data_IF_888487909429
#
_entry.id   IF_888487909429
#
_cell.length_a   1.000
_cell.length_b   1.000
_cell.length_c   1.000
_cell.angle_alpha   90.00
_cell.angle_beta   90.00
_cell.angle_gamma   90.00
#
_symmetry.space_group_name_H-M   'P 1'
#
loop_
_entity.id
_entity.type
_entity.pdbx_description
1 polymer ?
#
# COMPACT_ATOMS: atom_id res chain seq x y z
N UNK A 1 31.61 -2.14 -34.75
CA UNK A 1 30.53 -1.69 -33.96
C UNK A 1 29.58 -2.84 -32.82
N UNK A 2 29.40 -2.66 -32.08
CA UNK A 2 29.04 -3.82 -30.66
C UNK A 2 27.27 -4.16 -31.63
N UNK A 3 26.97 -5.20 -30.69
CA UNK A 3 25.65 -5.50 -31.06
C UNK A 3 25.31 -5.41 -29.54
N UNK A 4 23.72 -4.12 -29.36
CA UNK A 4 23.56 -4.11 -28.11
C UNK A 4 22.46 -5.52 -27.10
N UNK A 5 23.21 -6.16 -26.73
CA UNK A 5 22.54 -6.66 -25.93
C UNK A 5 21.74 -6.27 -24.86
N UNK A 6 20.57 -7.00 -24.93
CA UNK A 6 18.85 -6.11 -24.71
C UNK A 6 18.43 -7.02 -23.28
N UNK A 7 18.22 -6.49 -21.95
CA UNK A 7 17.69 -7.86 -20.58
C UNK A 7 16.51 -8.30 -21.72
N UNK A 8 16.69 -9.86 -21.06
CA UNK A 8 16.03 -10.64 -21.80
C UNK A 8 14.59 -10.41 -21.71
N UNK A 9 14.03 -10.17 -20.40
CA UNK A 9 12.42 -9.90 -19.83
C UNK A 9 11.86 -9.16 -20.62
N UNK A 10 12.32 -8.15 -21.58
CA UNK A 10 11.89 -7.35 -22.57
C UNK A 10 10.75 -8.44 -23.92
N UNK A 11 11.76 -9.70 -24.08
CA UNK A 11 11.17 -10.11 -25.56
C UNK A 11 9.85 -10.92 -25.13
N UNK A 12 9.63 -10.57 -24.44
CA UNK A 12 8.40 -11.99 -23.78
C UNK A 12 6.74 -10.85 -23.89
N UNK A 13 6.67 -9.53 -24.00
CA UNK A 13 5.97 -9.20 -24.15
C UNK A 13 5.32 -8.91 -25.36
N UNK A 14 6.25 -8.62 -26.64
CA UNK A 14 5.81 -8.33 -28.15
C UNK A 14 4.82 -9.65 -28.24
N UNK A 15 4.81 -10.80 -27.81
CA UNK A 15 4.23 -11.88 -28.43
C UNK A 15 3.12 -12.67 -27.79
N UNK A 16 2.09 -12.55 -27.51
CA UNK A 16 0.81 -11.95 -27.38
C UNK A 16 -0.31 -11.10 -27.99
N UNK A 17 -0.96 -11.67 -29.43
CA UNK A 17 -1.94 -10.82 -29.17
C UNK A 17 -3.15 -10.58 -28.34
N UNK A 18 -3.71 -9.33 -27.86
CA UNK A 18 -4.67 -8.94 -26.83
C UNK A 18 -6.00 -9.43 -27.13
N UNK A 19 -6.56 -10.24 -26.21
CA UNK A 19 -7.87 -10.72 -26.50
C UNK A 19 -8.88 -10.00 -26.53
N UNK A 20 -9.67 -9.85 -27.54
CA UNK A 20 -10.68 -9.26 -27.73
C UNK A 20 -11.62 -8.78 -26.85
N UNK A 21 -11.98 -7.59 -26.75
CA UNK A 21 -12.92 -6.64 -26.18
C UNK A 21 -14.20 -7.28 -26.26
N UNK A 22 -14.97 -8.08 -25.19
CA UNK A 22 -16.65 -8.23 -25.23
C UNK A 22 -17.70 -7.39 -24.34
N UNK A 23 -18.36 -7.05 -25.20
CA UNK A 23 -18.87 -5.77 -23.50
C UNK A 23 -19.61 -6.86 -22.94
N UNK A 24 -19.84 -5.23 -21.51
CA UNK A 24 -19.93 -5.59 -20.08
C UNK A 24 -21.80 -5.63 -20.00
N UNK A 25 -22.33 -7.09 -19.55
CA UNK A 25 -24.26 -6.98 -19.09
C UNK A 25 -24.09 -7.76 -17.66
N UNK A 26 -24.21 -7.07 -16.81
CA UNK A 26 -25.33 -7.32 -15.62
C UNK A 26 -25.21 -8.38 -15.25
N UNK A 27 -24.68 -8.06 -13.40
CA UNK A 27 -25.70 -8.59 -12.42
C UNK A 27 -25.77 -10.28 -12.35
N UNK A 28 -25.54 -10.90 -11.44
CA UNK A 28 -26.34 -11.10 -9.92
C UNK A 28 -25.62 -11.73 -8.72
N UNK A 29 -25.55 -12.27 -7.97
CA UNK A 29 -25.26 -12.89 -6.83
C UNK A 29 -25.59 -14.41 -6.88
N UNK A 30 -24.49 -15.41 -6.48
CA UNK A 30 -24.54 -16.71 -5.75
C UNK A 30 -23.29 -17.03 -5.33
N UNK A 31 -23.32 -17.65 -4.27
CA UNK A 31 -22.41 -18.30 -3.60
C UNK A 31 -23.16 -19.42 -2.77
N UNK A 32 -21.95 -20.69 -3.02
CA UNK A 32 -22.74 -21.92 -2.47
C UNK A 32 -21.86 -22.22 -1.43
N UNK A 33 -22.26 -23.09 -0.22
CA UNK A 33 -21.36 -23.60 1.03
C UNK A 33 -20.67 -24.51 0.81
N UNK A 34 -19.04 -24.97 1.55
CA UNK A 34 -18.62 -26.30 1.62
C UNK A 34 -19.63 -27.09 2.95
N UNK A 35 -19.37 -28.60 2.30
CA UNK A 35 -19.99 -29.75 3.25
C UNK A 35 -19.24 -29.60 3.95
N UNK A 36 -19.60 -30.10 5.50
CA UNK A 36 -18.57 -30.82 6.68
C UNK A 36 -18.84 -32.32 6.50
N UNK A 37 -17.82 -33.22 6.69
CA UNK A 37 -17.62 -34.16 7.53
C UNK A 37 -16.65 -35.38 7.45
N UNK A 38 -16.50 -36.08 8.83
CA UNK A 38 -15.39 -36.70 9.55
C UNK A 38 -15.61 -37.89 8.51
N UNK A 39 -13.89 -38.80 9.05
CA UNK A 39 -13.86 -39.83 8.42
C UNK A 39 -12.72 -40.38 9.51
N UNK A 40 -13.05 -41.99 9.82
CA UNK A 40 -11.72 -42.39 11.18
C UNK A 40 -10.97 -43.80 10.10
N UNK A 41 -9.97 -43.80 11.44
CA UNK A 41 -9.01 -44.72 11.13
C UNK A 41 -9.02 -46.20 10.69
N UNK A 42 -8.70 -46.90 9.91
CA UNK A 42 -8.18 -49.12 10.16
C UNK A 42 -6.85 -48.85 9.82
N UNK A 43 -6.53 -49.68 10.03
CA UNK A 43 -4.87 -50.46 10.20
C UNK A 43 -4.89 -52.10 10.76
N UNK A 44 -3.91 -52.56 10.87
CA UNK A 44 -2.74 -52.43 10.48
C UNK A 44 -2.38 -53.59 9.74
N UNK A 45 -2.00 -54.97 9.67
CA UNK A 45 -0.71 -55.91 10.69
C UNK A 45 0.87 -55.29 10.94
N UNK A 46 1.73 -55.94 11.22
CA UNK A 46 1.63 -57.05 12.37
C UNK A 46 2.82 -57.05 13.75
N UNK A 47 2.51 -58.43 14.52
CA UNK A 47 3.16 -58.24 15.56
C UNK A 47 4.23 -59.06 15.68
N UNK A 48 4.73 -59.28 16.66
CA UNK A 48 4.59 -59.56 18.20
C UNK A 48 6.02 -58.89 19.25
N UNK A 49 5.31 -58.38 20.58
CA UNK A 49 5.83 -58.58 21.88
C UNK A 49 7.21 -59.18 21.78
N UNK A 50 7.89 -58.33 23.01
CA UNK A 50 8.04 -58.55 24.28
C UNK A 50 8.59 -56.99 25.04
N UNK A 51 7.79 -57.46 26.56
CA UNK A 51 8.05 -56.33 27.49
C UNK A 51 9.65 -56.34 28.18
N UNK A 52 10.32 -56.10 28.69
CA UNK A 52 11.00 -55.67 29.28
C UNK A 52 11.80 -54.34 29.86
N UNK A 53 11.88 -53.75 31.21
CA UNK A 53 12.33 -52.53 31.36
C UNK A 53 13.27 -52.16 32.15
N UNK A 54 13.83 -51.17 31.78
CA UNK A 54 14.84 -50.25 33.20
C UNK A 54 15.43 -48.78 33.06
N UNK A 55 15.10 -48.21 33.90
CA UNK A 55 15.41 -46.66 34.34
C UNK A 55 16.12 -45.65 33.35
N UNK A 56 15.54 -45.12 33.52
CA UNK A 56 16.20 -43.43 33.31
C UNK A 56 17.28 -43.54 34.32
N UNK A 57 18.68 -43.08 34.92
CA UNK A 57 19.04 -41.57 33.98
C UNK A 57 20.12 -41.25 33.52
N UNK A 58 20.51 -39.83 33.00
CA UNK A 58 21.59 -38.88 32.71
C UNK A 58 22.36 -38.51 31.94
N UNK A 59 22.68 -37.25 32.11
CA UNK A 59 23.86 -36.99 30.97
C UNK A 59 23.71 -36.43 29.53
N UNK A 60 24.04 -35.79 28.92
CA UNK A 60 24.11 -34.82 28.03
C UNK A 60 23.02 -34.96 26.65
N UNK A 61 22.33 -34.15 26.38
CA UNK A 61 22.05 -33.47 25.72
C UNK A 61 22.85 -33.55 24.06
N UNK A 62 23.16 -35.40 23.19
CA UNK A 62 24.19 -35.46 22.24
C UNK A 62 23.87 -34.66 21.32
N UNK A 63 23.52 -32.87 20.76
CA UNK A 63 23.44 -32.61 19.84
C UNK A 63 24.57 -32.12 19.34
N UNK A 64 24.55 -33.01 18.00
CA UNK A 64 26.25 -32.96 17.16
C UNK A 64 26.48 -31.40 16.94
N UNK A 65 27.50 -30.78 17.16
CA UNK A 65 28.12 -29.86 16.75
C UNK A 65 27.29 -29.35 14.90
N UNK A 66 26.98 -28.10 15.30
CA UNK A 66 25.84 -27.65 13.66
C UNK A 66 27.45 -27.59 13.18
N UNK A 67 27.54 -29.10 12.22
CA UNK A 67 28.93 -28.90 11.25
C UNK A 67 29.03 -27.80 10.28
N UNK A 68 30.48 -27.73 9.94
CA UNK A 68 30.73 -26.21 8.75
C UNK A 68 30.18 -26.17 7.59
N UNK A 69 29.47 -27.34 6.87
CA UNK A 69 28.53 -27.34 5.84
C UNK A 69 27.53 -26.65 5.87
N UNK A 70 26.53 -27.41 7.36
CA UNK A 70 25.52 -26.72 7.85
C UNK A 70 25.62 -25.26 8.40
N UNK A 71 26.63 -24.67 8.93
CA UNK A 71 27.11 -23.48 9.10
C UNK A 71 26.81 -22.32 8.24
N UNK A 72 27.91 -22.99 7.42
CA UNK A 72 27.69 -22.29 5.88
C UNK A 72 25.86 -21.77 5.53
N UNK A 73 25.40 -23.04 5.35
CA UNK A 73 23.86 -22.98 4.85
C UNK A 73 23.32 -22.10 5.84
N UNK A 74 23.20 -22.41 6.92
CA UNK A 74 22.64 -21.32 7.65
C UNK A 74 23.02 -19.93 7.77
N UNK A 75 24.19 -19.25 7.31
CA UNK A 75 25.03 -18.11 7.38
C UNK A 75 24.23 -17.58 5.83
N UNK A 76 23.96 -18.29 4.64
CA UNK A 76 23.17 -17.77 3.25
C UNK A 76 22.00 -17.85 3.56
N UNK A 77 21.30 -18.65 4.07
CA UNK A 77 19.50 -18.60 4.40
C UNK A 77 19.58 -17.22 5.07
N UNK A 78 20.30 -16.68 5.73
CA UNK A 78 20.01 -15.97 7.03
C UNK A 78 20.35 -13.94 6.11
N UNK A 79 21.33 -14.73 5.09
CA UNK A 79 21.61 -13.42 4.33
C UNK A 79 20.38 -13.28 3.29
N UNK A 80 19.63 -14.33 2.72
CA UNK A 80 18.71 -14.31 2.32
C UNK A 80 17.62 -13.57 2.69
N UNK A 81 17.19 -14.31 4.32
CA UNK A 81 15.94 -13.01 5.31
C UNK A 81 16.62 -12.10 5.36
N UNK A 82 17.41 -11.35 5.25
CA UNK A 82 17.98 -10.06 5.22
C UNK A 82 17.28 -9.19 3.93
N UNK A 83 17.92 -9.59 2.99
CA UNK A 83 17.32 -9.04 2.17
C UNK A 83 16.26 -9.03 1.63
N UNK A 84 15.38 -10.15 1.44
CA UNK A 84 13.70 -10.08 1.79
C UNK A 84 13.33 -9.21 2.74
N UNK A 85 14.11 -9.37 4.27
CA UNK A 85 13.29 -8.28 4.88
C UNK A 85 13.15 -6.96 4.17
N UNK A 86 14.65 -6.96 4.05
CA UNK A 86 14.65 -5.32 3.82
C UNK A 86 13.96 -4.79 2.53
N UNK A 87 13.85 -5.63 1.30
CA UNK A 87 13.19 -5.69 0.33
C UNK A 87 11.12 -5.07 0.40
N UNK A 88 11.00 -5.72 1.50
CA UNK A 88 9.88 -5.47 2.45
C UNK A 88 9.73 -3.89 2.89
N UNK A 89 10.56 -3.89 3.48
CA UNK A 89 11.02 -2.63 4.29
C UNK A 89 10.60 -1.57 3.24
N UNK A 90 11.99 -1.13 2.82
CA UNK A 90 11.48 -0.44 1.25
C UNK A 90 10.15 -0.26 0.65
N UNK A 91 9.97 -1.52 0.52
CA UNK A 91 8.41 -1.30 -0.46
C UNK A 91 7.44 -0.76 0.38
N UNK A 92 7.24 -1.57 1.37
CA UNK A 92 6.35 -0.83 2.53
C UNK A 92 6.52 1.00 2.73
N UNK A 93 7.55 1.02 2.98
CA UNK A 93 7.90 2.54 3.16
C UNK A 93 7.96 3.56 1.85
N UNK A 94 8.09 3.19 0.60
CA UNK A 94 7.58 3.63 -0.52
C UNK A 94 6.30 3.68 -1.02
N UNK A 95 5.53 2.88 -0.75
CA UNK A 95 4.09 2.88 -0.65
C UNK A 95 3.04 3.82 0.16
N UNK A 96 4.20 3.89 1.39
CA UNK A 96 3.45 5.00 2.70
C UNK A 96 3.96 6.72 2.03
N UNK A 97 5.38 6.58 1.41
CA UNK A 97 5.70 8.30 1.06
C UNK A 97 4.70 8.40 -0.17
N UNK A 98 4.89 7.84 -0.90
CA UNK A 98 4.11 7.36 -2.33
C UNK A 98 2.39 7.71 -1.65
N UNK A 99 1.85 7.34 -1.41
CA UNK A 99 0.60 7.90 -0.74
C UNK A 99 0.21 8.94 0.45
N UNK A 100 1.13 9.38 0.89
CA UNK A 100 1.26 10.27 1.59
C UNK A 100 1.28 11.80 0.97
N UNK A 101 2.31 11.28 -0.06
CA UNK A 101 2.30 12.18 -1.03
C UNK A 101 1.22 12.48 -1.85
N UNK A 102 0.37 11.70 -2.36
CA UNK A 102 -0.59 11.93 -3.18
C UNK A 102 -1.87 12.65 -2.55
N UNK A 103 -1.66 12.50 -0.89
CA UNK A 103 -2.67 13.16 -0.18
C UNK A 103 -2.62 14.35 0.01
N UNK A 104 -1.55 15.01 0.06
CA UNK A 104 -0.79 16.53 -0.07
C UNK A 104 -0.78 17.35 -1.08
N UNK A 105 -0.95 16.32 -2.66
CA UNK A 105 -1.29 16.86 -4.11
C UNK A 105 -2.74 17.12 -4.17
N UNK A 106 -3.93 16.00 -3.34
CA UNK A 106 -5.01 16.31 -3.53
C UNK A 106 -5.51 17.46 -2.66
N UNK A 107 -5.04 17.62 -1.14
CA UNK A 107 -5.35 18.59 -0.14
C UNK A 107 -4.74 20.12 -1.19
N UNK A 108 -3.61 20.04 -1.64
CA UNK A 108 -3.02 21.02 -2.40
C UNK A 108 -4.51 21.96 -3.85
N UNK A 109 -4.64 20.61 -4.58
CA UNK A 109 -5.85 20.78 -5.47
C UNK A 109 -6.92 21.13 -4.81
N UNK A 110 -7.61 20.32 -4.07
CA UNK A 110 -8.63 21.10 -3.20
C UNK A 110 -9.02 22.65 -2.64
N UNK A 111 -7.83 23.10 -2.05
CA UNK A 111 -7.30 24.22 -1.87
C UNK A 111 -7.60 24.95 -3.33
N UNK A 112 -6.80 25.10 -4.10
CA UNK A 112 -6.76 25.50 -5.04
C UNK A 112 -8.07 25.74 -6.26
N UNK A 113 -8.90 24.74 -5.87
CA UNK A 113 -10.25 24.94 -6.65
C UNK A 113 -10.85 25.52 -5.99
N UNK A 114 -11.27 26.07 -4.46
CA UNK A 114 -11.79 26.65 -3.53
C UNK A 114 -11.54 27.92 -3.48
N UNK A 115 -10.27 28.16 -3.98
CA UNK A 115 -9.35 29.65 -4.25
C UNK A 115 -10.38 30.16 -5.78
N UNK A 116 -10.29 29.50 -6.63
CA UNK A 116 -11.10 29.60 -8.11
C UNK A 116 -12.48 29.95 -8.04
N UNK A 117 -13.27 29.28 -7.34
CA UNK A 117 -14.74 29.48 -7.04
C UNK A 117 -15.09 30.54 -5.83
N UNK A 118 -14.20 30.95 -5.18
CA UNK A 118 -13.62 32.28 -4.27
C UNK A 118 -13.87 33.52 -5.28
N UNK A 119 -12.43 33.07 -6.46
CA UNK A 119 -11.92 34.32 -6.70
C UNK A 119 -13.52 34.31 -8.31
N UNK A 120 -14.15 33.59 -8.60
CA UNK A 120 -14.97 33.92 -9.82
C UNK A 120 -16.22 34.46 -8.64
N UNK A 121 -16.62 33.87 -7.87
CA UNK A 121 -17.51 34.52 -6.49
C UNK A 121 -17.65 36.36 -6.46
N UNK A 122 -16.43 36.14 -6.07
CA UNK A 122 -16.09 37.62 -6.08
C UNK A 122 -15.60 38.00 -7.35
N UNK A 123 -15.85 37.85 -8.41
CA UNK A 123 -15.54 38.40 -9.54
C UNK A 123 -17.02 39.41 -10.18
N UNK A 124 -18.04 38.60 -9.79
CA UNK A 124 -19.35 38.63 -10.20
C UNK A 124 -19.94 40.18 -10.02
N UNK A 125 -19.94 41.02 -10.88
CA UNK A 125 -21.11 42.34 -10.67
C UNK A 125 -22.17 41.66 -10.35
N UNK A 126 -22.44 43.02 -9.32
CA UNK A 126 -24.22 42.39 -8.96
C UNK A 126 -24.93 43.13 -9.00
N UNK A 127 -24.36 44.71 -9.98
CA UNK A 127 -25.81 45.66 -10.37
C UNK A 127 -25.95 45.51 -11.70
N UNK A 128 -25.52 44.48 -12.85
CA UNK A 128 -26.25 43.58 -13.42
C UNK A 128 -27.11 42.43 -13.31
N UNK A 129 -27.06 41.94 -12.02
CA UNK A 129 -27.61 40.95 -11.58
C UNK A 129 -29.18 41.52 -11.22
N UNK A 130 -29.92 41.01 -11.68
CA UNK A 130 -31.56 41.26 -12.48
C UNK A 130 -32.01 40.43 -10.81
N UNK A 131 -31.49 38.80 -11.07
CA UNK A 131 -32.99 38.03 -10.37
C UNK A 131 -32.14 38.58 -8.53
N UNK A 132 -33.25 38.70 -7.66
CA UNK A 132 -32.84 38.88 -6.19
C UNK A 132 -32.44 37.81 -5.42
N UNK A 133 -32.29 36.30 -5.45
CA UNK A 133 -32.07 35.27 -5.14
C UNK A 133 -30.38 35.42 -5.44
N UNK A 134 -30.31 35.23 -6.76
CA UNK A 134 -28.67 35.26 -7.23
C UNK A 134 -27.64 36.43 -6.50
N UNK A 135 -28.60 37.84 -6.29
CA UNK A 135 -28.13 38.77 -5.93
C UNK A 135 -27.96 38.91 -4.37
N UNK A 136 -28.76 38.47 -3.64
CA UNK A 136 -28.58 37.70 -2.39
C UNK A 136 -27.68 36.53 -1.82
N UNK A 137 -27.53 36.06 -2.65
CA UNK A 137 -27.31 34.53 -2.38
C UNK A 137 -25.27 35.21 -2.54
N UNK A 138 -24.91 36.06 -3.97
CA UNK A 138 -23.57 36.06 -3.89
C UNK A 138 -23.08 37.32 -2.80
N UNK A 139 -24.32 38.48 -2.21
CA UNK A 139 -24.06 39.24 -1.48
C UNK A 139 -23.29 38.80 -0.17
N UNK A 140 -24.13 37.41 -0.15
CA UNK A 140 -23.77 36.74 1.00
C UNK A 140 -22.63 36.10 1.30
N UNK A 141 -22.47 35.60 -0.03
CA UNK A 141 -21.36 34.40 -0.46
C UNK A 141 -19.91 35.44 -0.12
N UNK A 142 -19.93 36.45 -1.02
CA UNK A 142 -18.51 37.72 -0.99
C UNK A 142 -18.28 37.53 0.64
N UNK A 143 -19.27 37.78 1.53
CA UNK A 143 -18.60 38.56 2.66
C UNK A 143 -18.09 37.66 3.45
N UNK A 144 -18.55 36.23 3.17
CA UNK A 144 -18.24 34.71 3.82
C UNK A 144 -16.30 34.75 3.46
N UNK A 145 -16.19 35.16 2.32
CA UNK A 145 -15.12 34.94 1.67
C UNK A 145 -14.13 36.02 2.19
N UNK A 146 -14.92 37.48 1.92
CA UNK A 146 -13.50 38.41 2.67
C UNK A 146 -13.33 38.01 3.88
N UNK A 147 -14.52 37.85 5.04
CA UNK A 147 -14.18 37.54 6.61
C UNK A 147 -12.96 36.43 6.64
N UNK A 148 -13.16 34.94 5.26
CA UNK A 148 -12.24 34.00 5.57
C UNK A 148 -10.73 34.37 5.54
N UNK A 149 -10.64 35.71 4.11
CA UNK A 149 -9.24 35.91 3.69
C UNK A 149 -9.13 37.28 4.86
N UNK A 150 -9.57 38.14 5.60
CA UNK A 150 -9.17 39.04 6.87
C UNK A 150 -8.83 38.40 8.05
N UNK A 151 -9.55 36.62 8.27
CA UNK A 151 -9.33 35.76 9.26
C UNK A 151 -8.12 34.80 9.00
N UNK A 152 -7.97 34.94 7.36
CA UNK A 152 -6.31 33.58 7.53
C UNK A 152 -5.45 34.99 7.74
N UNK A 153 -5.53 36.61 7.15
CA UNK A 153 -4.35 37.21 7.25
C UNK A 153 -3.85 37.86 8.73
N UNK A 154 -4.66 37.26 9.90
CA UNK A 154 -4.50 37.88 10.92
C UNK A 154 -4.25 36.38 12.00
N UNK A 155 -4.10 35.32 10.84
CA UNK A 155 -3.33 34.16 11.65
C UNK A 155 -1.74 34.20 11.27
N UNK A 156 -0.88 33.54 12.46
CA UNK A 156 0.56 33.20 11.72
C UNK A 156 1.22 32.43 10.94
N UNK A 157 2.02 33.10 9.73
CA UNK A 157 2.12 31.83 8.41
C UNK A 157 2.52 30.67 8.92
N UNK A 158 1.97 29.61 8.34
CA UNK A 158 2.02 28.60 8.46
C UNK A 158 3.80 28.24 8.65
N UNK A 159 4.21 27.27 9.45
CA UNK A 159 5.20 26.95 9.72
C UNK A 159 6.10 26.12 9.03
N UNK A 160 7.28 26.56 7.75
CA UNK A 160 8.45 25.96 7.07
C UNK A 160 8.55 24.99 7.56
N UNK A 161 8.61 23.58 7.22
CA UNK A 161 9.52 22.68 7.46
C UNK A 161 10.54 22.75 6.45
N UNK A 162 11.46 23.34 7.86
CA UNK A 162 12.55 23.57 7.97
C UNK A 162 13.33 21.96 7.58
N UNK A 163 13.66 21.53 6.34
CA UNK A 163 14.76 20.05 5.55
C UNK A 163 16.05 20.30 5.52
N UNK A 164 16.39 20.28 6.53
CA UNK A 164 17.81 21.23 6.55
C UNK A 164 18.68 19.24 7.08
N UNK A 165 18.60 18.24 6.17
CA UNK A 165 19.10 16.88 5.92
C UNK A 165 20.02 16.70 4.60
N UNK A 166 20.92 17.42 4.41
CA UNK A 166 21.90 17.01 3.65
C UNK A 166 22.99 15.49 4.03
N UNK A 167 23.09 14.95 3.26
CA UNK A 167 23.66 13.67 3.29
C UNK A 167 25.27 14.26 3.62
N UNK A 168 25.86 13.35 4.33
CA UNK A 168 27.54 13.44 4.54
C UNK A 168 28.03 11.64 3.99
#
# INVERSE_FOLDING_TARGET
>A
MELRDAPKWRILLDKTPAPTLLPNSQSQSASPAPPQSSGTVSNPPNTPTSEQAADSPSANDGRRPTGVKAAKRALTQNEFLQKKLKLMETSAKESRDLSQKRFQEMLRANDLQEKVVEMDILGKDLSSCVDEFERAYYTRAKKVILKKLEEAENQPPPSTPTNNQAPS
#
